data_IF_822039852674
#
_entry.id   IF_822039852674
#
_cell.length_a   1.000
_cell.length_b   1.000
_cell.length_c   1.000
_cell.angle_alpha   90.00
_cell.angle_beta   90.00
_cell.angle_gamma   90.00
#
_symmetry.space_group_name_H-M   'P 1'
#
loop_
_entity.id
_entity.type
_entity.pdbx_description
1 polymer ?
#
# COMPACT_ATOMS: atom_id res chain seq x y z
N UNK A 1 -9.84 8.95 -49.86
CA UNK A 1 -9.84 8.80 -48.77
C UNK A 1 -9.73 7.63 -47.53
N UNK A 2 -9.93 6.17 -48.00
CA UNK A 2 -10.16 5.44 -46.74
C UNK A 2 -8.67 4.75 -46.87
N UNK A 3 -7.49 5.03 -47.91
CA UNK A 3 -6.48 4.38 -47.55
C UNK A 3 -5.33 5.66 -46.91
N UNK A 4 -5.52 6.45 -46.57
CA UNK A 4 -4.84 7.58 -45.78
C UNK A 4 -5.61 7.52 -44.58
N UNK A 5 -6.91 7.15 -44.40
CA UNK A 5 -7.22 6.75 -43.08
C UNK A 5 -6.80 5.07 -42.38
N UNK A 6 -6.35 4.11 -43.00
CA UNK A 6 -5.59 3.17 -42.47
C UNK A 6 -4.55 2.98 -42.21
N UNK A 7 -3.93 4.35 -43.23
CA UNK A 7 -2.27 4.34 -43.20
C UNK A 7 -2.15 5.20 -41.80
N UNK A 8 -3.07 5.92 -41.33
CA UNK A 8 -3.19 6.70 -39.87
C UNK A 8 -3.45 5.53 -38.99
N UNK A 9 -4.70 4.72 -38.90
CA UNK A 9 -4.68 3.63 -37.87
C UNK A 9 -3.58 2.72 -38.07
N UNK A 10 -2.79 2.70 -38.69
CA UNK A 10 -1.89 1.68 -39.06
C UNK A 10 -0.34 2.35 -37.86
N UNK A 11 -0.09 3.35 -38.81
CA UNK A 11 1.01 4.33 -37.90
C UNK A 11 0.27 4.44 -36.13
N UNK A 12 -0.80 4.69 -35.61
CA UNK A 12 -1.24 5.17 -34.68
C UNK A 12 -1.25 3.49 -33.78
N UNK A 13 -1.48 2.40 -34.67
CA UNK A 13 -1.39 1.46 -33.74
C UNK A 13 0.36 0.65 -33.34
N UNK A 14 1.28 1.12 -34.14
CA UNK A 14 2.82 0.76 -33.64
C UNK A 14 3.22 1.86 -33.01
N UNK A 15 2.92 3.57 -32.65
CA UNK A 15 3.37 4.14 -32.22
C UNK A 15 2.38 3.45 -30.09
N UNK A 16 1.46 3.44 -30.26
CA UNK A 16 1.14 2.74 -29.08
C UNK A 16 1.37 0.91 -28.90
N UNK A 17 2.06 0.78 -29.51
CA UNK A 17 2.23 -0.51 -28.93
C UNK A 17 0.92 -1.27 -28.87
N UNK A 18 0.29 -1.54 -29.92
CA UNK A 18 -1.15 -2.65 -29.66
C UNK A 18 -0.96 -3.43 -30.14
N UNK A 19 -1.80 -4.40 -29.43
CA UNK A 19 -1.67 -5.93 -29.49
C UNK A 19 -0.95 -6.65 -31.38
N UNK A 20 -0.52 -7.29 -31.44
CA UNK A 20 0.05 -7.91 -32.93
C UNK A 20 -1.16 -8.53 -33.61
N UNK A 21 -2.56 -8.75 -32.96
CA UNK A 21 -3.39 -8.75 -33.56
C UNK A 21 -3.88 -7.70 -34.57
N UNK A 22 -3.76 -6.37 -33.92
CA UNK A 22 -4.70 -5.04 -34.63
C UNK A 22 -3.91 -4.92 -35.48
N UNK A 23 -2.36 -4.74 -35.47
CA UNK A 23 -1.52 -4.96 -36.49
C UNK A 23 -1.82 -5.92 -37.84
N UNK A 24 -1.67 -6.86 -37.62
CA UNK A 24 -2.01 -8.29 -38.67
C UNK A 24 -3.18 -7.28 -39.49
N UNK A 25 -4.73 -6.97 -38.76
CA UNK A 25 -5.57 -6.88 -39.66
C UNK A 25 -5.80 -5.77 -40.30
N UNK A 26 -5.15 -4.59 -39.59
CA UNK A 26 -4.42 -3.16 -40.26
C UNK A 26 -3.90 -3.52 -41.56
N UNK A 27 -3.15 -4.12 -41.62
CA UNK A 27 -2.46 -4.57 -42.77
C UNK A 27 -2.94 -5.56 -44.20
N UNK A 28 -3.84 -6.21 -43.60
CA UNK A 28 -4.85 -6.90 -44.28
C UNK A 28 -5.87 -6.07 -45.08
N UNK A 29 -6.13 -5.13 -44.63
CA UNK A 29 -7.38 -3.98 -44.75
C UNK A 29 -7.00 -2.77 -46.12
N UNK A 30 -5.37 -2.71 -45.80
CA UNK A 30 -4.62 -1.88 -46.44
C UNK A 30 -4.44 -2.69 -48.11
N UNK A 31 -3.39 -3.57 -48.04
CA UNK A 31 -3.46 -4.51 -49.10
C UNK A 31 -4.36 -4.73 -49.72
N UNK A 32 -5.80 -5.11 -49.03
CA UNK A 32 -6.73 -5.50 -49.89
C UNK A 32 -7.63 -3.85 -50.53
N UNK A 33 -7.07 -2.99 -50.01
CA UNK A 33 -7.76 -1.54 -50.88
C UNK A 33 -6.90 -1.14 -51.77
N UNK A 34 -5.79 -1.34 -51.94
CA UNK A 34 -4.71 -1.40 -53.11
C UNK A 34 -5.03 -2.52 -54.12
N UNK A 35 -5.64 -3.14 -53.63
CA UNK A 35 -4.88 -4.51 -54.97
C UNK A 35 -6.43 -4.84 -55.65
N UNK A 36 -7.52 -4.22 -55.40
CA UNK A 36 -8.92 -4.41 -55.84
C UNK A 36 -9.43 -3.61 -56.85
N UNK A 37 -10.00 -3.87 -57.86
CA UNK A 37 -9.98 -3.46 -59.16
C UNK A 37 -11.72 -2.33 -58.64
N UNK A 38 -11.78 -1.22 -59.67
CA UNK A 38 -12.53 -0.53 -59.33
C UNK A 38 -14.26 -0.97 -59.07
N UNK A 39 -14.37 -2.12 -60.35
CA UNK A 39 -15.72 -2.36 -60.27
C UNK A 39 -15.89 -3.44 -59.10
N UNK A 40 -15.56 -4.39 -58.83
CA UNK A 40 -16.39 -4.85 -57.28
C UNK A 40 -15.91 -4.36 -56.32
N UNK A 41 -15.20 -3.22 -56.01
CA UNK A 41 -15.28 -2.70 -55.24
C UNK A 41 -16.30 -2.47 -53.88
N UNK A 42 -17.58 -2.31 -54.20
CA UNK A 42 -18.99 -2.09 -53.34
C UNK A 42 -19.11 -3.28 -52.47
N UNK A 43 -18.57 -4.66 -53.19
CA UNK A 43 -18.56 -6.33 -52.30
C UNK A 43 -17.87 -6.36 -51.28
N UNK A 44 -16.27 -5.48 -51.59
CA UNK A 44 -15.24 -5.54 -50.89
C UNK A 44 -15.36 -5.04 -49.60
N UNK A 45 -15.84 -3.42 -49.72
CA UNK A 45 -16.17 -3.03 -48.50
C UNK A 45 -17.32 -3.62 -47.79
N UNK A 46 -18.62 -3.94 -48.33
CA UNK A 46 -19.27 -4.55 -47.61
C UNK A 46 -18.55 -6.04 -46.79
N UNK A 47 -18.10 -6.43 -47.55
CA UNK A 47 -17.37 -8.09 -46.98
C UNK A 47 -16.51 -7.35 -45.73
N UNK A 48 -15.27 -6.35 -45.61
CA UNK A 48 -14.78 -5.48 -45.26
C UNK A 48 -15.45 -4.87 -43.46
N UNK A 49 -16.77 -4.51 -43.63
CA UNK A 49 -17.38 -3.81 -42.41
C UNK A 49 -18.11 -5.31 -42.24
N UNK A 50 -18.64 -6.31 -42.80
CA UNK A 50 -19.18 -7.79 -41.81
C UNK A 50 -18.00 -8.23 -41.44
N UNK A 51 -16.65 -8.20 -41.24
CA UNK A 51 -15.40 -8.83 -41.15
C UNK A 51 -15.27 -7.86 -39.85
N UNK A 52 -15.56 -6.76 -39.50
CA UNK A 52 -15.06 -5.56 -38.52
C UNK A 52 -16.13 -5.80 -37.96
N UNK A 53 -17.35 -5.75 -38.38
CA UNK A 53 -18.34 -5.72 -37.28
C UNK A 53 -18.65 -7.54 -36.54
N UNK A 54 -17.81 -8.47 -36.91
CA UNK A 54 -17.87 -9.82 -36.58
C UNK A 54 -16.77 -9.63 -35.42
N UNK A 55 -15.30 -9.02 -35.77
CA UNK A 55 -14.15 -8.94 -34.99
C UNK A 55 -14.36 -7.97 -33.82
N UNK A 56 -15.18 -7.19 -33.73
CA UNK A 56 -16.13 -6.47 -32.91
C UNK A 56 -16.97 -6.56 -31.75
N UNK A 57 -17.63 -7.56 -32.43
CA UNK A 57 -18.71 -8.41 -31.90
C UNK A 57 -18.27 -9.84 -31.32
N UNK A 58 -16.87 -10.14 -31.44
CA UNK A 58 -16.32 -11.30 -30.96
C UNK A 58 -15.05 -10.66 -29.86
N UNK A 59 -14.55 -9.37 -29.85
CA UNK A 59 -13.75 -8.62 -29.01
C UNK A 59 -14.42 -8.44 -27.74
N UNK A 60 -15.91 -7.68 -28.06
CA UNK A 60 -16.69 -7.45 -26.84
C UNK A 60 -17.51 -8.58 -26.43
N UNK A 61 -17.14 -9.55 -27.27
CA UNK A 61 -17.81 -10.52 -26.94
C UNK A 61 -17.43 -11.16 -25.11
N UNK A 62 -18.33 -11.27 -23.99
CA UNK A 62 -17.38 -11.29 -23.18
C UNK A 62 -17.48 -13.00 -23.48
N UNK A 63 -15.61 -13.03 -23.03
CA UNK A 63 -15.44 -14.67 -23.13
C UNK A 63 -16.39 -15.38 -22.12
N UNK A 64 -16.46 -16.35 -22.48
CA UNK A 64 -17.39 -17.21 -21.44
C UNK A 64 -15.96 -17.29 -20.37
N UNK A 65 -16.64 -16.91 -18.94
CA UNK A 65 -16.11 -17.37 -17.84
C UNK A 65 -15.56 -18.46 -17.03
N UNK A 66 -15.94 -19.60 -18.05
CA UNK A 66 -15.80 -20.84 -17.81
C UNK A 66 -13.99 -21.31 -17.51
N UNK A 67 -13.85 -20.69 -15.98
CA UNK A 67 -12.70 -21.26 -15.35
C UNK A 67 -11.72 -20.85 -15.20
N UNK A 68 -11.17 -19.46 -15.98
CA UNK A 68 -9.94 -18.51 -16.32
C UNK A 68 -10.19 -18.10 -14.92
N UNK A 69 -9.72 -17.84 -13.77
CA UNK A 69 -9.99 -16.82 -12.49
C UNK A 69 -8.02 -16.65 -12.11
N UNK A 70 -7.49 -15.93 -12.24
CA UNK A 70 -6.10 -15.79 -11.37
C UNK A 70 -6.22 -16.76 -10.23
N UNK A 71 -5.45 -17.64 -10.24
CA UNK A 71 -5.06 -18.47 -8.95
C UNK A 71 -5.45 -17.23 -7.28
N UNK A 72 -6.27 -17.42 -6.82
CA UNK A 72 -6.12 -16.43 -5.55
C UNK A 72 -5.69 -17.78 -4.41
N UNK A 73 -4.60 -17.19 -3.52
CA UNK A 73 -4.16 -17.67 -2.30
C UNK A 73 -5.25 -17.72 -1.33
N UNK A 74 -6.49 -17.72 -1.26
CA UNK A 74 -7.38 -17.14 -0.40
C UNK A 74 -7.65 -18.44 0.63
N UNK A 75 -7.80 -19.30 -0.16
CA UNK A 75 -7.34 -21.09 0.98
C UNK A 75 -6.37 -21.14 1.63
N UNK A 76 -5.28 -20.71 0.81
CA UNK A 76 -4.56 -20.85 2.06
C UNK A 76 -4.11 -19.89 2.78
N UNK A 77 -4.55 -18.27 2.47
CA UNK A 77 -4.24 -17.55 3.28
C UNK A 77 -5.16 -17.54 4.23
N UNK A 78 -6.54 -18.02 4.12
CA UNK A 78 -7.42 -18.46 5.52
C UNK A 78 -6.75 -19.33 6.41
N UNK A 79 -6.58 -20.45 5.62
CA UNK A 79 -5.76 -22.13 6.36
C UNK A 79 -4.43 -20.89 7.44
N UNK A 80 -3.84 -20.16 7.17
CA UNK A 80 -2.88 -19.13 7.94
C UNK A 80 -2.97 -18.55 8.50
N UNK A 81 -4.04 -18.19 8.60
CA UNK A 81 -4.91 -17.30 9.34
C UNK A 81 -5.29 -17.76 10.77
N UNK A 82 -5.93 -19.12 10.09
CA UNK A 82 -6.83 -20.21 10.96
C UNK A 82 -5.95 -20.33 12.11
N UNK A 83 -4.41 -20.76 11.43
CA UNK A 83 -3.28 -21.45 11.91
C UNK A 83 -2.86 -20.67 13.12
N UNK A 84 -2.51 -19.75 12.60
CA UNK A 84 -1.94 -18.39 13.56
C UNK A 84 -2.58 -17.85 14.53
N UNK A 85 -3.86 -17.57 14.08
CA UNK A 85 -4.63 -16.42 15.35
C UNK A 85 -4.15 -16.15 16.41
N UNK A 86 -4.13 -15.22 16.81
CA UNK A 86 -4.34 -14.83 18.59
C UNK A 86 -5.45 -14.40 18.90
N UNK A 87 -5.99 -14.67 19.97
CA UNK A 87 -6.83 -13.87 20.12
C UNK A 87 -6.77 -12.38 20.31
N UNK A 88 -7.73 -11.74 20.40
CA UNK A 88 -8.00 -10.30 20.62
C UNK A 88 -7.03 -9.97 21.94
N UNK A 89 -7.52 -10.52 23.54
CA UNK A 89 -7.04 -9.77 24.33
C UNK A 89 -5.76 -10.16 24.83
N UNK A 90 -5.18 -10.95 23.82
CA UNK A 90 -3.70 -11.52 23.86
C UNK A 90 -2.28 -10.54 22.68
N UNK A 91 -3.36 -10.48 21.90
CA UNK A 91 -2.79 -9.81 20.44
C UNK A 91 -2.24 -8.26 20.57
N UNK A 92 -0.76 -7.85 20.42
CA UNK A 92 -0.42 -6.56 20.70
C UNK A 92 -0.86 -5.81 19.19
N UNK A 93 -1.30 -6.71 18.42
CA UNK A 93 -1.25 -6.13 16.77
C UNK A 93 -2.34 -5.14 16.93
N UNK A 94 -3.89 -5.61 17.63
CA UNK A 94 -5.24 -5.04 18.04
C UNK A 94 -5.04 -3.58 18.20
N UNK A 95 -4.15 -3.66 19.68
CA UNK A 95 -3.96 -2.19 20.57
C UNK A 95 -2.87 -1.20 19.34
N UNK A 96 -1.74 -1.51 18.67
CA UNK A 96 -1.22 -1.05 17.83
C UNK A 96 -1.66 -0.27 16.60
N UNK A 97 -2.53 -1.55 15.70
CA UNK A 97 -4.21 -0.58 14.74
C UNK A 97 -5.03 0.24 15.23
N UNK A 98 -5.06 0.40 16.36
CA UNK A 98 -6.47 1.13 17.11
C UNK A 98 -5.60 2.29 17.70
N UNK A 99 -3.99 2.39 17.65
CA UNK A 99 -3.36 3.69 18.00
C UNK A 99 -3.08 3.96 16.46
N UNK A 100 -2.27 3.44 15.33
CA UNK A 100 -2.22 3.83 13.97
C UNK A 100 -3.73 4.40 13.37
N UNK A 101 -4.63 3.78 13.91
CA UNK A 101 -6.03 4.61 12.71
C UNK A 101 -6.71 6.02 13.99
N UNK A 102 -6.19 6.20 14.91
CA UNK A 102 -6.22 7.35 16.24
C UNK A 102 -5.30 8.11 15.85
N UNK A 103 -4.16 7.85 15.99
CA UNK A 103 -2.70 9.01 14.95
C UNK A 103 -2.76 9.41 13.43
N UNK A 104 -3.95 9.03 12.91
CA UNK A 104 -4.16 9.79 11.49
C UNK A 104 -4.06 11.13 11.24
N UNK A 105 -4.22 11.49 9.89
CA UNK A 105 -3.27 12.68 9.79
C UNK A 105 -3.95 14.29 9.58
N UNK A 106 -4.79 14.34 11.48
CA UNK A 106 -5.01 15.23 12.13
C UNK A 106 -3.96 15.34 13.47
N UNK A 107 -3.32 15.09 13.94
CA UNK A 107 -2.57 14.45 15.05
C UNK A 107 -1.53 16.07 15.04
N UNK A 108 -1.46 16.66 15.88
CA UNK A 108 -0.73 17.76 15.40
C UNK A 108 0.94 17.11 15.37
N UNK A 109 1.65 17.51 14.08
CA UNK A 109 2.70 16.95 14.03
C UNK A 109 3.44 17.78 15.38
N UNK A 110 4.95 16.43 15.30
CA UNK A 110 5.91 16.95 16.37
C UNK A 110 5.99 18.57 16.55
N UNK A 111 6.33 18.85 17.49
CA UNK A 111 6.74 20.40 17.54
C UNK A 111 7.85 20.94 16.92
N UNK A 112 7.77 21.97 16.33
CA UNK A 112 8.89 22.26 15.21
C UNK A 112 9.51 22.94 16.21
N UNK A 113 10.64 22.05 16.52
CA UNK A 113 11.89 22.19 16.99
C UNK A 113 13.00 22.55 15.90
N UNK A 114 14.48 22.90 16.58
CA UNK A 114 15.40 22.77 16.19
C UNK A 114 15.94 21.58 15.10
N UNK A 115 16.63 21.53 14.41
CA UNK A 115 16.83 20.18 13.16
C UNK A 115 17.98 19.41 14.23
N UNK A 116 18.48 19.68 15.13
CA UNK A 116 19.26 19.42 16.03
C UNK A 116 18.91 18.45 17.48
N UNK A 117 17.81 18.84 18.01
CA UNK A 117 16.98 18.62 18.80
C UNK A 117 16.64 17.10 18.99
N UNK A 118 15.62 17.03 17.20
CA UNK A 118 14.76 15.19 17.41
C UNK A 118 16.43 14.11 17.78
N UNK A 119 17.64 14.24 17.32
CA UNK A 119 19.04 13.90 17.33
C UNK A 119 19.57 13.64 18.92
N UNK A 120 19.59 14.60 19.58
CA UNK A 120 19.39 15.63 21.02
C UNK A 120 18.42 14.43 21.92
N UNK A 121 17.20 14.43 21.93
CA UNK A 121 16.34 13.77 22.42
C UNK A 121 16.32 12.52 22.80
N UNK A 122 16.58 11.72 21.03
CA UNK A 122 16.86 10.66 20.73
C UNK A 122 18.15 10.02 21.18
N UNK A 123 19.44 10.38 21.41
CA UNK A 123 20.40 9.86 22.26
C UNK A 123 20.82 10.12 23.08
N UNK A 124 20.44 10.89 24.28
CA UNK A 124 20.50 11.02 25.85
C UNK A 124 19.52 11.63 26.42
N UNK A 125 19.60 11.15 27.90
CA UNK A 125 18.70 12.19 28.72
C UNK A 125 18.72 13.84 28.61
N UNK A 126 17.39 13.93 28.83
CA UNK A 126 17.17 15.79 28.83
C UNK A 126 15.78 16.14 29.54
N UNK A 127 15.81 17.31 29.78
CA UNK A 127 14.76 17.89 31.28
C UNK A 127 13.80 18.55 30.44
N UNK A 128 12.64 18.35 30.78
CA UNK A 128 11.61 19.24 29.96
C UNK A 128 11.65 20.89 30.26
N UNK A 129 12.57 21.29 31.03
CA UNK A 129 13.22 22.83 30.99
C UNK A 129 13.58 23.28 29.83
N UNK A 130 14.71 22.34 29.05
CA UNK A 130 15.41 22.29 27.83
C UNK A 130 14.39 22.89 26.79
N UNK A 131 13.17 22.21 26.87
CA UNK A 131 12.56 22.29 25.85
C UNK A 131 11.08 21.89 25.93
N UNK A 132 10.51 22.72 26.17
CA UNK A 132 8.73 23.07 26.99
C UNK A 132 7.94 22.41 25.92
N UNK A 133 7.82 23.35 24.64
CA UNK A 133 6.91 22.14 23.94
C UNK A 133 7.33 21.27 23.52
N UNK A 134 7.81 20.38 23.34
CA UNK A 134 8.12 18.60 23.16
C UNK A 134 7.47 18.63 24.56
N UNK A 135 7.82 18.71 25.86
CA UNK A 135 7.45 18.03 27.00
C UNK A 135 5.72 18.27 27.13
N UNK A 136 5.74 18.98 26.81
CA UNK A 136 4.12 19.52 26.39
C UNK A 136 3.12 18.68 25.43
N UNK A 137 3.74 18.12 24.25
CA UNK A 137 3.57 17.83 23.48
C UNK A 137 3.73 16.10 23.94
N UNK A 138 4.47 15.49 24.46
CA UNK A 138 4.48 14.17 25.25
C UNK A 138 3.25 14.27 26.27
N UNK A 139 3.30 15.46 27.28
CA UNK A 139 2.19 15.21 27.92
C UNK A 139 1.14 15.31 27.44
N UNK A 140 0.38 15.50 26.34
CA UNK A 140 -0.59 15.59 25.49
C UNK A 140 -0.42 13.88 25.02
N UNK A 141 0.21 13.67 24.54
CA UNK A 141 0.44 11.97 24.11
C UNK A 141 0.81 11.32 25.61
N UNK A 142 0.36 11.55 26.45
CA UNK A 142 1.01 10.52 27.40
C UNK A 142 -0.16 9.17 27.59
N UNK A 143 -1.28 9.41 27.31
CA UNK A 143 -2.15 8.00 27.00
C UNK A 143 -1.88 7.14 25.62
N UNK A 144 -1.44 7.63 24.33
CA UNK A 144 -1.01 7.14 23.64
C UNK A 144 0.00 6.25 24.45
N UNK A 145 1.10 6.70 24.82
CA UNK A 145 2.28 6.28 24.99
C UNK A 145 1.96 5.00 26.38
N UNK A 146 1.26 5.19 27.33
CA UNK A 146 0.71 4.36 28.10
C UNK A 146 -0.46 2.90 27.38
N UNK A 147 -0.88 3.09 26.60
CA UNK A 147 -1.43 2.18 25.33
C UNK A 147 0.15 1.83 25.00
N UNK A 148 1.15 2.26 24.40
CA UNK A 148 2.13 1.64 23.65
C UNK A 148 3.19 0.70 24.85
N UNK A 149 2.88 1.00 25.84
CA UNK A 149 3.52 0.39 27.26
C UNK A 149 2.49 -1.33 27.36
N UNK A 150 1.24 -1.06 27.19
CA UNK A 150 -0.16 -1.46 27.24
C UNK A 150 0.21 -2.94 26.15
N UNK A 151 0.75 -2.74 25.57
CA UNK A 151 0.89 -3.07 23.87
C UNK A 151 2.80 -4.32 23.72
N UNK A 152 2.93 -3.38 24.43
CA UNK A 152 4.61 -3.94 24.35
C UNK A 152 4.20 -4.95 25.95
N UNK A 153 3.47 -4.95 26.65
CA UNK A 153 3.00 -5.71 27.85
C UNK A 153 2.47 -7.18 27.13
N UNK A 154 2.07 -7.19 26.35
CA UNK A 154 1.36 -8.96 25.68
C UNK A 154 2.96 -9.65 25.02
N UNK A 155 2.58 -10.62 25.00
CA UNK A 155 3.50 -11.32 24.50
C UNK A 155 3.65 -11.56 22.54
N UNK A 156 2.32 -11.97 22.99
CA UNK A 156 2.02 -12.08 21.48
C UNK A 156 1.62 -11.15 20.07
N UNK A 157 2.21 -10.81 18.89
CA UNK A 157 1.36 -9.72 17.88
C UNK A 157 1.38 -10.39 16.79
N UNK A 158 0.22 -10.08 16.02
CA UNK A 158 0.26 -11.13 15.20
C UNK A 158 -1.08 -9.83 14.14
N UNK A 159 -0.70 -9.29 13.37
CA UNK A 159 -1.31 -8.11 12.25
C UNK A 159 -1.93 -9.17 11.17
N UNK A 160 -2.99 -9.91 11.63
CA UNK A 160 -4.39 -10.44 10.18
C UNK A 160 -4.55 -9.49 9.64
N UNK A 161 -5.21 -8.03 9.93
CA UNK A 161 -5.39 -7.18 8.54
C UNK A 161 -4.41 -7.23 7.29
N UNK A 162 -2.87 -6.88 8.03
CA UNK A 162 -2.05 -6.86 6.86
C UNK A 162 -1.79 -7.95 5.68
N UNK A 163 -2.46 -9.29 6.23
CA UNK A 163 -1.99 -10.54 5.67
C UNK A 163 -3.28 -10.36 4.49
N UNK A 164 -4.64 -10.67 4.98
CA UNK A 164 -5.84 -9.99 4.07
C UNK A 164 -5.66 -9.58 3.31
N UNK A 165 -5.25 -8.12 3.27
CA UNK A 165 -5.21 -7.17 2.47
C UNK A 165 -3.65 -7.44 1.53
N UNK A 166 -3.26 -8.18 1.85
CA UNK A 166 -1.91 -8.38 0.76
C UNK A 166 -1.82 -8.74 -0.37
N UNK A 167 -3.31 -9.25 -0.40
CA UNK A 167 -3.86 -10.03 -1.63
C UNK A 167 -4.69 -8.95 -2.84
N UNK A 168 -4.68 -7.59 -1.76
CA UNK A 168 -5.58 -6.39 -2.82
C UNK A 168 -3.76 -5.71 -3.49
N UNK A 169 -4.03 -4.76 -3.79
CA UNK A 169 -3.05 -4.08 -4.84
C UNK A 169 -1.69 -3.30 -4.10
N UNK A 170 -0.61 -3.09 -4.43
CA UNK A 170 0.35 -2.61 -2.45
C UNK A 170 0.08 -1.41 -2.25
N UNK A 171 -1.04 -0.39 -2.62
CA UNK A 171 -1.83 0.41 -1.31
C UNK A 171 -2.40 0.15 -0.46
N UNK A 172 -2.93 -1.48 -0.49
CA UNK A 172 -3.47 -1.92 1.07
C UNK A 172 -2.75 -2.08 1.92
N UNK A 173 -2.59 -1.23 2.93
CA UNK A 173 -1.69 -0.46 4.27
C UNK A 173 -1.63 -1.80 5.03
N UNK A 174 -0.49 -2.18 5.01
CA UNK A 174 0.26 -2.88 6.54
C UNK A 174 0.21 -1.51 7.27
N UNK A 175 0.12 -1.64 8.85
CA UNK A 175 0.24 -0.43 9.27
C UNK A 175 1.34 0.00 9.16
N UNK A 176 1.57 1.32 8.79
CA UNK A 176 2.63 2.18 7.89
C UNK A 176 3.24 1.69 8.58
N UNK A 177 4.74 1.25 8.32
CA UNK A 177 5.91 1.29 9.38
C UNK A 177 6.76 2.32 9.49
N UNK A 178 6.10 3.68 8.71
CA UNK A 178 6.33 4.75 9.27
C UNK A 178 5.34 5.73 9.94
N UNK A 179 4.24 5.19 10.59
CA UNK A 179 3.63 5.44 11.92
C UNK A 179 4.44 4.95 13.41
N UNK A 180 4.56 3.23 13.01
CA UNK A 180 5.40 2.36 14.21
C UNK A 180 6.56 3.13 14.29
N UNK A 181 7.43 3.72 13.54
CA UNK A 181 8.56 4.06 13.80
C UNK A 181 8.17 5.42 14.08
N UNK A 182 7.40 6.21 14.08
CA UNK A 182 7.29 7.26 15.17
C UNK A 182 6.49 7.06 16.38
N UNK A 183 5.58 5.71 16.47
CA UNK A 183 5.65 5.46 17.77
C UNK A 183 6.59 4.98 18.07
N UNK A 184 7.50 4.48 17.85
CA UNK A 184 8.84 4.44 18.85
C UNK A 184 9.79 5.40 19.23
N UNK A 185 9.87 6.15 18.31
CA UNK A 185 10.13 7.84 18.58
C UNK A 185 9.62 7.94 19.54
N UNK A 186 8.26 8.49 20.00
CA UNK A 186 7.61 8.92 20.86
C UNK A 186 8.33 8.42 21.92
N UNK A 187 7.94 6.93 22.35
CA UNK A 187 8.75 6.18 23.64
C UNK A 187 10.01 6.47 23.58
N UNK A 188 11.15 6.43 22.98
CA UNK A 188 11.94 6.61 22.98
C UNK A 188 12.88 8.27 23.49
N UNK A 189 11.68 9.17 22.92
CA UNK A 189 12.06 10.67 23.26
C UNK A 189 11.33 10.82 24.96
N UNK A 190 10.18 10.16 25.06
CA UNK A 190 9.33 10.21 26.60
C UNK A 190 10.50 9.67 27.69
N UNK A 191 10.81 8.06 26.84
CA UNK A 191 12.09 7.58 28.19
C UNK A 191 13.08 8.27 28.31
N UNK A 192 14.33 9.16 27.11
CA UNK A 192 15.26 9.98 27.56
C UNK A 192 14.78 11.00 28.29
N UNK A 193 13.24 11.41 28.52
CA UNK A 193 12.70 12.74 28.99
C UNK A 193 12.79 11.98 30.89
N UNK A 194 12.48 10.97 31.15
CA UNK A 194 12.44 10.25 32.25
C UNK A 194 14.08 10.16 32.69
N UNK A 195 14.30 9.53 31.96
CA UNK A 195 15.99 9.64 32.14
C UNK A 195 16.97 10.69 32.64
N UNK A 196 15.86 11.75 32.78
CA UNK A 196 17.25 13.38 32.35
C UNK A 196 16.11 13.81 33.58
N UNK A 197 15.30 13.34 34.10
CA UNK A 197 14.03 14.06 35.36
C UNK A 197 14.27 13.44 36.50
N UNK A 198 14.09 12.28 36.24
CA UNK A 198 13.84 10.70 37.32
C UNK A 198 15.02 9.91 37.32
N UNK A 199 15.86 9.79 36.42
CA UNK A 199 16.96 9.05 36.30
C UNK A 199 16.83 7.66 35.56
N UNK A 200 17.91 6.71 35.36
CA UNK A 200 17.77 5.40 34.83
C UNK A 200 16.52 4.58 34.83
N UNK A 201 16.35 4.24 35.82
CA UNK A 201 15.44 3.39 36.45
C UNK A 201 13.80 3.66 35.89
N UNK A 202 13.70 5.37 35.90
CA UNK A 202 12.34 5.49 35.13
C UNK A 202 11.92 5.80 33.79
N UNK A 203 13.26 5.10 33.59
CA UNK A 203 13.48 5.26 31.65
C UNK A 203 13.27 3.58 31.45
N UNK A 204 13.95 2.70 31.89
CA UNK A 204 14.32 1.67 31.60
C UNK A 204 12.58 0.76 31.01
N UNK A 205 11.49 0.97 31.57
CA UNK A 205 10.28 0.65 31.11
C UNK A 205 9.97 0.67 29.75
N UNK A 206 10.04 2.13 29.16
CA UNK A 206 10.06 2.56 28.01
C UNK A 206 10.80 2.20 26.91
N UNK A 207 11.89 1.87 27.29
CA UNK A 207 13.88 1.50 26.51
C UNK A 207 12.86 -0.23 26.42
N UNK A 208 12.52 -0.61 27.20
CA UNK A 208 12.17 -2.13 27.15
C UNK A 208 10.96 -2.20 26.11
N UNK A 209 9.67 -1.68 26.04
CA UNK A 209 8.69 -1.46 25.55
C UNK A 209 9.46 -1.16 23.61
N UNK A 210 10.31 -0.43 23.89
CA UNK A 210 10.84 0.08 22.25
C UNK A 210 11.47 -1.27 21.71
N UNK A 211 12.14 -1.75 22.40
CA UNK A 211 12.62 -3.62 21.91
C UNK A 211 11.68 -4.51 21.60
N UNK A 212 10.92 -4.41 22.10
CA UNK A 212 9.48 -5.17 22.47
C UNK A 212 8.46 -5.02 20.93
N UNK A 213 8.48 -3.76 20.53
CA UNK A 213 7.82 -3.17 19.68
C UNK A 213 8.89 -3.77 18.52
N UNK A 214 10.09 -3.34 18.42
CA UNK A 214 10.93 -3.66 17.21
C UNK A 214 10.72 -5.51 17.36
N UNK A 215 10.78 -6.29 18.10
CA UNK A 215 10.53 -8.12 18.22
C UNK A 215 9.29 -7.71 17.64
N UNK A 216 8.21 -7.40 18.06
CA UNK A 216 6.61 -7.80 17.25
C UNK A 216 6.81 -7.46 15.82
N UNK A 217 7.22 -6.26 15.14
CA UNK A 217 7.31 -6.09 14.09
C UNK A 217 8.31 -7.01 13.48
N UNK A 218 8.76 -8.10 13.77
CA UNK A 218 10.07 -8.78 13.19
C UNK A 218 9.67 -9.94 13.32
N UNK A 219 8.27 -10.24 13.96
CA UNK A 219 7.90 -11.77 13.97
C UNK A 219 6.87 -12.13 13.22
#
# INVERSE_FOLDING_TARGET
>A
MWIALFAILLTASIAFHAPRKVLALCSILLLGALAVPRRPRRYFWASVGWITLAATVWVFLPDDPSGWRPYTFDAEAQAFLAKHHVPDTENAAVIYEDICRIWGPGDPNEPNVRVDWCDRARNGPWRSEDHPAVAAWLDYHGPTVNRLLEAAGREQCFFEDSIGDSLTPLDAEMPPIAQMRQLAYMLMVSANRDWGQRGLAASMEKQFAVLKLGAHLSS
#
